data_IF_696571745264
#
_entry.id   IF_696571745264
#
_cell.length_a   1.000
_cell.length_b   1.000
_cell.length_c   1.000
_cell.angle_alpha   90.00
_cell.angle_beta   90.00
_cell.angle_gamma   90.00
#
_symmetry.space_group_name_H-M   'P 1'
#
loop_
_entity.id
_entity.type
_entity.pdbx_description
1 polymer ?
#
# COMPACT_ATOMS: atom_id res chain seq x y z
N UNK A 1 14.65 24.52 16.16
CA UNK A 1 15.72 23.29 15.73
C UNK A 1 15.21 21.88 16.08
N UNK A 2 14.77 21.20 15.16
CA UNK A 2 14.67 19.79 15.27
C UNK A 2 15.68 19.26 14.68
N UNK A 3 16.48 18.09 16.13
CA UNK A 3 17.59 17.97 15.23
C UNK A 3 17.41 16.65 15.00
N UNK A 4 17.61 16.37 13.43
CA UNK A 4 18.02 15.56 12.02
C UNK A 4 19.17 14.71 13.35
N UNK A 5 18.95 13.93 14.12
CA UNK A 5 19.29 12.94 14.55
C UNK A 5 19.09 11.22 13.48
N UNK A 6 19.67 11.59 11.95
CA UNK A 6 19.23 10.76 11.26
C UNK A 6 20.34 9.54 12.03
N UNK A 7 19.61 7.83 11.89
CA UNK A 7 19.97 7.33 12.17
C UNK A 7 21.28 6.66 10.44
N UNK A 8 22.67 6.24 10.80
CA UNK A 8 22.75 5.64 9.34
C UNK A 8 22.40 4.18 9.10
N UNK A 9 21.44 4.50 7.94
CA UNK A 9 20.74 3.58 7.39
C UNK A 9 21.86 2.84 6.57
N UNK A 10 21.83 1.27 6.64
CA UNK A 10 22.39 0.45 5.17
C UNK A 10 22.05 0.40 4.11
N UNK A 11 23.06 0.32 3.47
CA UNK A 11 22.99 -0.08 1.75
C UNK A 11 21.78 0.09 1.32
N UNK A 12 20.70 0.77 0.21
CA UNK A 12 19.71 0.51 -0.46
C UNK A 12 19.97 0.67 -2.25
N UNK A 13 18.95 0.15 -2.80
CA UNK A 13 18.95 0.71 -4.01
C UNK A 13 17.62 1.38 -4.30
N UNK A 14 17.69 2.58 -5.00
CA UNK A 14 16.29 3.18 -5.14
C UNK A 14 16.13 3.55 -6.54
N UNK A 15 14.78 3.48 -6.92
CA UNK A 15 14.40 3.95 -8.50
C UNK A 15 13.06 4.86 -8.50
N UNK A 16 13.09 5.60 -9.48
CA UNK A 16 11.57 6.95 -9.87
C UNK A 16 10.84 5.91 -10.64
N UNK A 17 9.77 5.52 -10.26
CA UNK A 17 8.85 5.15 -11.49
C UNK A 17 7.52 6.46 -11.73
N UNK A 18 6.86 6.30 -13.30
CA UNK A 18 5.68 7.06 -13.09
C UNK A 18 4.69 6.11 -13.23
N UNK A 19 3.14 7.20 -13.68
CA UNK A 19 2.04 6.38 -13.97
C UNK A 19 2.28 5.06 -14.59
N UNK A 20 2.92 5.32 -15.50
CA UNK A 20 2.83 4.17 -16.80
C UNK A 20 3.88 2.89 -16.77
N UNK A 21 4.69 3.67 -15.41
CA UNK A 21 5.91 2.47 -15.17
C UNK A 21 5.85 1.87 -13.99
N UNK A 22 4.75 2.39 -13.01
CA UNK A 22 4.54 2.23 -11.39
C UNK A 22 3.95 0.41 -11.42
N UNK A 23 3.05 -0.07 -12.19
CA UNK A 23 1.84 -1.04 -11.77
C UNK A 23 2.68 -2.04 -12.53
N UNK A 24 3.86 -2.11 -13.62
CA UNK A 24 4.08 -3.11 -13.99
C UNK A 24 5.46 -3.84 -13.10
N UNK A 25 6.26 -2.70 -12.21
CA UNK A 25 7.27 -2.82 -11.70
C UNK A 25 6.54 -3.45 -10.31
N UNK A 26 5.92 -2.75 -9.18
CA UNK A 26 4.59 -2.97 -8.58
C UNK A 26 3.96 -4.29 -8.58
N UNK A 27 3.79 -4.68 -9.91
CA UNK A 27 2.88 -6.12 -9.73
C UNK A 27 4.12 -7.60 -9.82
N UNK A 28 5.19 -7.26 -10.06
CA UNK A 28 6.31 -7.77 -9.70
C UNK A 28 6.74 -8.41 -8.71
N UNK A 29 6.86 -6.90 -7.71
CA UNK A 29 6.75 -7.12 -6.84
C UNK A 29 5.63 -8.08 -6.10
N UNK A 30 4.63 -8.16 -6.21
CA UNK A 30 3.89 -8.29 -5.56
C UNK A 30 3.65 -10.31 -5.76
N UNK A 31 4.15 -10.54 -7.28
CA UNK A 31 4.62 -11.69 -7.58
C UNK A 31 5.27 -12.37 -6.38
N UNK A 32 7.09 -11.65 -6.51
CA UNK A 32 8.21 -12.37 -5.45
C UNK A 32 7.76 -11.93 -3.82
N UNK A 33 6.37 -11.37 -3.23
CA UNK A 33 6.60 -11.21 -2.07
C UNK A 33 6.50 -12.60 -1.61
N UNK A 34 7.14 -12.65 -0.29
CA UNK A 34 6.74 -14.16 0.48
C UNK A 34 6.08 -14.17 1.80
N UNK A 35 6.02 -12.77 2.37
CA UNK A 35 5.36 -13.04 3.65
C UNK A 35 4.38 -11.82 4.12
N UNK A 36 4.59 -10.73 3.69
CA UNK A 36 3.26 -9.66 4.03
C UNK A 36 3.65 -8.50 2.75
N UNK A 37 2.20 -8.02 2.53
CA UNK A 37 2.03 -7.07 1.53
C UNK A 37 1.28 -5.88 2.36
N UNK A 38 1.80 -4.85 2.92
CA UNK A 38 0.88 -3.88 3.34
C UNK A 38 0.83 -2.62 2.70
N UNK A 39 -0.83 -2.27 1.86
CA UNK A 39 -0.59 -1.10 1.23
C UNK A 39 -1.66 -0.13 1.49
N UNK A 40 -1.14 1.15 1.96
CA UNK A 40 -1.91 2.57 2.57
C UNK A 40 -2.27 3.02 0.91
N UNK A 41 -3.42 3.11 0.92
CA UNK A 41 -4.34 3.77 -0.64
C UNK A 41 -4.79 4.92 0.26
N UNK A 42 -5.28 6.06 0.64
CA UNK A 42 -6.36 6.94 0.79
C UNK A 42 -7.93 6.43 0.20
N UNK A 43 -7.79 6.19 -1.05
CA UNK A 43 -8.74 5.84 -1.70
C UNK A 43 -8.82 4.58 -2.79
N UNK A 44 -9.96 3.93 -3.07
CA UNK A 44 -9.99 2.76 -3.52
C UNK A 44 -11.19 2.30 -4.83
N UNK A 45 -10.52 1.81 -5.91
CA UNK A 45 -11.64 2.01 -6.96
C UNK A 45 -11.67 0.55 -7.47
N UNK A 46 -13.06 0.67 -7.78
CA UNK A 46 -13.43 -0.71 -8.46
C UNK A 46 -12.62 -1.48 -9.77
N UNK A 47 -12.32 0.05 -10.55
CA UNK A 47 -11.34 -0.36 -11.77
C UNK A 47 -10.24 -1.00 -11.51
N UNK A 48 -9.55 -0.11 -10.26
CA UNK A 48 -8.18 -0.52 -10.14
C UNK A 48 -8.35 -1.96 -9.15
N UNK A 49 -9.05 -2.07 -8.49
CA UNK A 49 -9.71 -3.74 -8.06
C UNK A 49 -9.26 -4.62 -8.60
N UNK A 50 -10.09 -4.47 -10.05
CA UNK A 50 -10.15 -5.54 -11.03
C UNK A 50 -9.14 -6.30 -11.63
N UNK A 51 -7.93 -5.30 -11.77
CA UNK A 51 -7.05 -5.66 -11.83
C UNK A 51 -5.51 -5.95 -11.05
N UNK A 52 -5.64 -6.03 -9.76
CA UNK A 52 -5.10 -6.04 -8.70
C UNK A 52 -5.38 -7.25 -7.66
N UNK A 53 -6.67 -7.50 -7.93
CA UNK A 53 -7.19 -8.79 -7.18
C UNK A 53 -7.01 -10.15 -7.92
N UNK A 54 -6.74 -10.11 -8.92
CA UNK A 54 -5.72 -11.88 -9.10
C UNK A 54 -4.73 -11.89 -8.42
N UNK A 55 -3.87 -11.03 -8.62
CA UNK A 55 -2.41 -10.92 -7.62
C UNK A 55 -2.88 -11.05 -5.89
N UNK A 56 -3.65 -10.33 -5.75
CA UNK A 56 -4.37 -10.47 -3.64
C UNK A 56 -4.93 -11.86 -4.00
N UNK A 57 -5.23 -12.69 -4.41
CA UNK A 57 -5.75 -14.34 -4.85
C UNK A 57 -4.60 -14.84 -4.46
N UNK A 58 -3.58 -14.32 -5.34
CA UNK A 58 -1.79 -15.66 -5.63
C UNK A 58 -1.07 -15.31 -4.16
N UNK A 59 -1.25 -14.07 -3.64
CA UNK A 59 -0.70 -14.13 -2.63
C UNK A 59 -1.49 -14.52 -1.25
N UNK A 60 -2.42 -14.57 -0.99
CA UNK A 60 -3.46 -15.30 0.09
C UNK A 60 -3.39 -16.76 -0.64
N UNK A 61 -3.31 -17.08 -1.49
CA UNK A 61 -3.33 -18.72 -1.82
C UNK A 61 -1.69 -19.39 -1.42
N UNK A 62 -0.62 -18.44 -1.05
CA UNK A 62 0.63 -18.73 -0.86
C UNK A 62 1.05 -18.34 0.49
N UNK A 63 -0.38 -17.88 1.38
CA UNK A 63 0.04 -17.62 2.79
C UNK A 63 0.61 -16.34 3.24
N UNK A 64 0.66 -15.54 1.99
CA UNK A 64 1.26 -14.09 2.02
C UNK A 64 -0.26 -13.10 2.55
N UNK A 65 0.06 -12.10 4.15
CA UNK A 65 -0.26 -11.62 4.71
C UNK A 65 -0.58 -9.94 4.18
N UNK A 66 -2.21 -9.81 3.45
CA UNK A 66 -2.03 -8.97 3.20
C UNK A 66 -3.08 -7.93 3.78
N UNK A 67 -2.37 -6.77 3.74
CA UNK A 67 -3.06 -5.78 4.42
C UNK A 67 -3.31 -4.30 3.80
N UNK A 68 -4.53 -4.18 4.12
CA UNK A 68 -4.65 -2.45 3.24
C UNK A 68 -5.61 -1.76 4.19
N UNK A 69 -4.87 -0.37 4.09
CA UNK A 69 -5.33 0.99 5.08
C UNK A 69 -5.54 1.63 3.93
N UNK A 70 -7.26 2.21 4.71
CA UNK A 70 -7.53 2.44 3.09
C UNK A 70 -9.30 4.24 4.73
N UNK A 71 -9.14 4.74 3.69
CA UNK A 71 -10.09 5.87 4.49
C UNK A 71 -11.83 4.93 4.46
N UNK A 72 -12.01 5.15 6.13
CA UNK A 72 -12.95 4.91 6.42
C UNK A 72 -14.76 5.68 5.40
N UNK A 73 -15.26 4.12 5.09
CA UNK A 73 -16.86 5.27 4.15
C UNK A 73 -16.93 6.12 4.92
N UNK A 74 -17.29 5.89 6.45
CA UNK A 74 -18.27 6.91 7.14
C UNK A 74 -17.51 8.54 7.20
N UNK A 75 -16.01 8.62 6.16
CA UNK A 75 -16.13 9.80 6.13
C UNK A 75 -16.10 10.10 4.73
N UNK A 76 -16.62 9.29 4.06
CA UNK A 76 -16.74 9.44 2.25
C UNK A 76 -17.78 10.26 2.03
N UNK A 77 -18.37 11.04 0.74
CA UNK A 77 -19.23 11.12 0.47
C UNK A 77 -20.04 10.02 -0.75
N UNK A 78 -21.19 9.90 -0.86
CA UNK A 78 -22.16 9.19 -1.25
C UNK A 78 -21.69 9.78 -3.10
N UNK A 79 -21.19 9.08 -3.84
CA UNK A 79 -21.50 7.53 -3.75
C UNK A 79 -20.57 6.69 -3.38
N UNK A 80 -18.51 7.51 -3.73
CA UNK A 80 -17.40 6.79 -3.45
C UNK A 80 -17.81 6.21 -1.43
N UNK A 81 -18.62 6.60 -0.67
CA UNK A 81 -18.76 5.52 0.89
C UNK A 81 -19.52 4.80 0.06
N UNK A 82 -20.53 4.47 -0.53
CA UNK A 82 -21.16 2.66 -1.30
C UNK A 82 -20.17 2.42 -1.66
N UNK A 83 -19.25 2.67 -3.12
CA UNK A 83 -18.18 2.14 -3.15
C UNK A 83 -17.16 1.50 -2.63
N UNK A 84 -16.72 2.02 -1.87
CA UNK A 84 -15.83 1.64 -0.67
C UNK A 84 -15.88 0.45 -0.02
N UNK A 85 -17.04 0.33 0.35
CA UNK A 85 -17.99 -0.48 1.48
C UNK A 85 -17.86 -1.82 0.94
N UNK A 86 -18.22 -1.82 -0.33
CA UNK A 86 -18.61 -2.75 -1.29
C UNK A 86 -17.18 -3.58 -1.85
N UNK A 87 -16.03 -2.65 -2.36
CA UNK A 87 -14.65 -3.41 -2.06
C UNK A 87 -13.97 -4.15 -1.09
N UNK A 88 -14.43 -3.07 0.24
CA UNK A 88 -13.91 -3.83 1.42
C UNK A 88 -14.25 -5.44 1.55
N UNK A 89 -15.44 -4.78 1.76
CA UNK A 89 -16.33 -6.40 1.75
C UNK A 89 -15.13 -7.54 0.70
N UNK A 90 -14.94 -6.73 -0.61
CA UNK A 90 -14.43 -7.97 -1.16
C UNK A 90 -13.23 -8.55 -0.97
N UNK A 91 -12.39 -7.57 -0.34
CA UNK A 91 -11.08 -7.63 0.29
C UNK A 91 -10.99 -8.31 1.50
N UNK A 92 -12.22 -8.72 2.40
CA UNK A 92 -12.21 -9.44 3.58
C UNK A 92 -12.81 -11.12 2.99
N UNK A 93 -13.63 -10.98 2.17
CA UNK A 93 -14.11 -12.19 2.02
C UNK A 93 -12.64 -12.75 0.92
N UNK A 94 -11.77 -12.26 0.30
CA UNK A 94 -10.51 -12.77 0.07
C UNK A 94 -9.86 -13.39 1.29
N UNK A 95 -9.66 -12.83 1.94
CA UNK A 95 -9.03 -12.87 2.97
C UNK A 95 -7.66 -11.57 2.92
N UNK A 96 -7.72 -10.15 2.38
CA UNK A 96 -7.26 -9.67 3.02
C UNK A 96 -7.69 -8.78 4.00
N UNK A 97 -6.98 -8.41 5.38
CA UNK A 97 -6.83 -7.73 5.73
C UNK A 97 -7.25 -5.73 6.03
N UNK A 98 -8.57 -5.38 6.48
CA UNK A 98 -8.60 -3.71 5.90
C UNK A 98 -8.70 -3.65 7.08
N UNK A 99 -7.55 -2.09 7.19
CA UNK A 99 -7.89 -0.82 8.07
C UNK A 99 -8.39 -0.02 7.76
N UNK A 100 -9.37 0.45 7.87
CA UNK A 100 -10.51 1.61 7.84
C UNK A 100 -10.13 2.61 8.69
N UNK A 101 -9.76 3.72 8.27
CA UNK A 101 -9.67 4.77 9.25
C UNK A 101 -10.00 5.65 9.10
N UNK A 102 -10.49 6.52 10.13
CA UNK A 102 -11.55 8.18 9.95
C UNK A 102 -10.33 9.42 10.00
N UNK A 103 -8.82 8.37 10.23
CA UNK A 103 -7.86 10.03 11.24
C UNK A 103 -7.98 10.60 9.48
N UNK A 104 -8.34 10.73 8.16
CA UNK A 104 -8.40 11.87 7.34
C UNK A 104 -6.69 11.60 6.68
N UNK A 105 -5.84 10.47 6.70
CA UNK A 105 -4.82 10.26 6.10
C UNK A 105 -4.99 10.11 4.67
N UNK A 106 -3.68 10.48 3.81
CA UNK A 106 -3.45 10.53 2.80
C UNK A 106 -2.39 10.33 1.79
N UNK A 107 -1.44 9.27 2.98
CA UNK A 107 -0.49 8.67 2.35
C UNK A 107 -0.80 8.09 1.72
N UNK A 108 0.27 7.58 0.56
CA UNK A 108 0.42 6.26 -0.46
C UNK A 108 1.82 5.39 -0.24
N UNK A 109 1.70 4.53 0.15
CA UNK A 109 2.58 3.36 -0.30
C UNK A 109 2.34 2.34 0.38
N UNK A 110 3.31 1.37 -0.12
CA UNK A 110 3.24 -0.17 0.25
C UNK A 110 4.88 -0.26 0.48
N UNK A 111 4.61 -1.75 1.32
CA UNK A 111 5.43 -2.22 1.97
C UNK A 111 5.65 -3.74 1.61
N UNK A 112 6.47 -4.26 1.19
CA UNK A 112 6.31 -5.65 0.76
C UNK A 112 7.80 -6.29 1.78
N UNK A 113 7.43 -7.34 2.83
CA UNK A 113 8.47 -8.42 3.35
C UNK A 113 9.06 -7.47 3.80
N UNK A 114 8.72 -6.45 4.98
CA UNK A 114 9.33 -5.65 5.04
C UNK A 114 11.14 -4.87 4.43
N UNK A 115 10.72 -5.44 3.50
CA UNK A 115 12.61 -5.37 2.68
C UNK A 115 12.00 -3.93 1.14
N UNK A 116 10.84 -4.07 1.10
CA UNK A 116 10.82 -3.13 -0.52
C UNK A 116 9.58 -1.90 0.41
N UNK A 117 10.39 -0.90 -0.12
CA UNK A 117 9.35 0.35 0.38
C UNK A 117 8.71 1.04 -1.30
N UNK A 118 7.41 1.39 -1.35
CA UNK A 118 7.05 2.19 -2.25
C UNK A 118 5.94 2.94 -1.73
N UNK A 119 6.49 4.68 -2.46
CA UNK A 119 6.08 5.63 -1.67
C UNK A 119 5.92 6.95 -3.00
N UNK A 120 4.82 7.70 -2.85
CA UNK A 120 5.05 8.49 -3.52
C UNK A 120 3.53 9.20 -3.40
N UNK A 121 3.23 9.89 -4.83
CA UNK A 121 1.98 10.50 -5.06
C UNK A 121 0.43 9.75 -5.62
N UNK A 122 0.59 8.58 -6.07
CA UNK A 122 0.54 7.58 -6.98
C UNK A 122 -0.71 7.15 -5.69
N UNK A 123 -2.21 6.74 -5.82
CA UNK A 123 -2.80 6.39 -5.09
C UNK A 123 -3.19 4.95 -6.05
N UNK A 124 -2.49 4.02 -5.45
CA UNK A 124 -2.36 2.16 -5.52
C UNK A 124 -3.62 1.43 -5.91
N UNK A 125 -4.37 1.64 -5.13
CA UNK A 125 -5.94 1.40 -5.12
C UNK A 125 -6.82 2.19 -6.32
N UNK A 126 -6.63 3.40 -6.39
CA UNK A 126 -7.44 3.80 -7.27
C UNK A 126 -6.93 5.40 -7.98
N UNK A 127 -5.66 4.91 -8.39
CA UNK A 127 -5.26 6.14 -9.37
C UNK A 127 -5.84 5.24 -10.90
N UNK A 128 -5.92 6.71 -11.78
CA UNK A 128 -6.74 6.03 -13.50
C UNK A 128 -5.84 6.88 -13.81
N UNK A 129 -5.77 8.14 -14.17
CA UNK A 129 -5.53 9.51 -15.30
C UNK A 129 -4.80 10.40 -14.95
N UNK A 130 -3.97 10.33 -13.96
CA UNK A 130 -3.19 11.54 -13.15
C UNK A 130 -1.75 11.15 -13.72
N UNK A 131 -0.93 12.20 -13.65
CA UNK A 131 0.40 11.87 -13.63
C UNK A 131 1.03 11.97 -12.07
N UNK A 132 1.75 10.81 -12.18
CA UNK A 132 2.37 10.60 -10.44
C UNK A 132 3.62 10.05 -10.65
N UNK A 133 4.69 10.23 -9.86
CA UNK A 133 5.58 9.75 -9.10
C UNK A 133 5.44 8.78 -7.77
N UNK A 134 6.22 7.73 -8.04
CA UNK A 134 6.78 6.58 -7.37
C UNK A 134 8.02 6.64 -6.93
N UNK A 135 8.27 5.86 -5.58
CA UNK A 135 10.13 5.75 -5.35
C UNK A 135 9.80 4.37 -5.10
N UNK A 136 10.41 3.50 -5.71
CA UNK A 136 10.69 2.04 -5.16
C UNK A 136 12.18 2.12 -4.04
N UNK A 137 12.71 1.79 -3.33
CA UNK A 137 13.33 1.66 -2.49
C UNK A 137 13.31 0.38 -1.77
N UNK A 138 14.71 -0.56 -2.21
CA UNK A 138 14.84 -2.03 -1.84
C UNK A 138 15.95 -1.70 -0.84
N UNK A 139 15.36 -2.11 0.27
CA UNK A 139 16.26 -1.86 1.81
C UNK A 139 15.81 -2.02 2.92
N UNK A 140 16.17 -2.77 3.96
CA UNK A 140 14.95 -3.16 5.19
C UNK A 140 15.06 -2.37 6.15
N UNK A 141 16.26 -0.85 6.28
CA UNK A 141 16.11 -0.30 7.19
C UNK A 141 14.85 0.55 6.50
N UNK A 142 14.64 1.30 5.38
CA UNK A 142 14.16 2.32 4.86
C UNK A 142 12.45 1.38 5.04
N UNK A 143 12.14 0.19 4.41
CA UNK A 143 11.09 -0.21 4.69
C UNK A 143 10.47 -0.27 6.74
N UNK A 144 11.66 -1.03 7.29
CA UNK A 144 11.26 -0.70 8.47
C UNK A 144 11.37 0.47 9.44
N UNK A 145 11.97 1.15 8.99
CA UNK A 145 11.35 2.85 9.24
C UNK A 145 9.96 3.34 9.14
N UNK A 146 9.87 3.39 8.30
CA UNK A 146 8.47 3.77 7.33
C UNK A 146 7.34 3.00 8.41
N UNK A 147 7.57 1.27 8.37
CA UNK A 147 6.59 0.71 9.23
C UNK A 147 6.35 1.00 10.75
N UNK A 148 7.71 1.55 11.42
CA UNK A 148 8.00 2.24 13.01
C UNK A 148 7.06 3.70 13.12
N UNK A 149 7.91 4.31 11.95
CA UNK A 149 7.15 5.92 11.98
C UNK A 149 5.86 5.95 11.68
N UNK A 150 5.25 5.01 10.88
CA UNK A 150 3.66 4.84 11.19
C UNK A 150 2.95 4.00 12.20
N UNK A 151 3.67 3.09 13.17
CA UNK A 151 3.32 2.50 14.28
C UNK A 151 2.55 1.43 13.74
N UNK A 152 2.80 1.07 12.63
CA UNK A 152 2.04 0.03 11.99
C UNK A 152 1.91 -0.94 12.84
N UNK A 153 2.73 -1.67 13.69
CA UNK A 153 2.85 -2.91 15.05
C UNK A 153 2.00 -2.41 15.80
N UNK A 154 1.20 -1.11 15.76
CA UNK A 154 0.42 -1.53 16.89
C UNK A 154 -1.12 -2.29 16.23
N UNK A 155 -1.20 -2.38 14.64
CA UNK A 155 -2.76 -2.90 14.29
C UNK A 155 -2.24 -3.91 13.26
N UNK A 156 -1.00 -4.51 13.61
CA UNK A 156 -0.58 -5.51 11.82
C UNK A 156 0.19 -6.34 12.92
N UNK A 157 0.33 -7.67 12.79
CA UNK A 157 1.45 -8.00 13.72
C UNK A 157 3.04 -8.62 13.43
#
# INVERSE_FOLDING_TARGET
MISLSGKKQGDFISHLFDEKSFYSSFLSDLEDCEREVIIESPFISKSRMDVLLPFFRRLVSRDVTVYVITKDPSILDEPLASYSREIIKEFEILGVHVLATANHHHRKLAILDRQVLWEGSLNILSQSNSREIMRRIQGEDHAQEMFEFLKLGRFID
#
